data_IF_439432183852
#
_entry.id   IF_439432183852
#
_cell.length_a   1.000
_cell.length_b   1.000
_cell.length_c   1.000
_cell.angle_alpha   90.00
_cell.angle_beta   90.00
_cell.angle_gamma   90.00
#
_symmetry.space_group_name_H-M   'P 1'
#
loop_
_entity.id
_entity.type
_entity.pdbx_description
1 polymer ?
#
# COMPACT_ATOMS: atom_id res chain seq x y z
N UNK A 1 -7.92 0.31 -8.66
CA UNK A 1 -7.37 -0.81 -8.12
C UNK A 1 -7.88 -0.92 -6.31
N UNK A 2 -7.42 0.07 -5.86
CA UNK A 2 -7.52 0.37 -4.05
C UNK A 2 -9.08 0.07 -3.88
N UNK A 3 -10.01 1.04 -4.73
CA UNK A 3 -11.20 1.73 -4.06
C UNK A 3 -11.99 0.50 -4.53
N UNK A 4 -11.58 -0.37 -5.75
CA UNK A 4 -12.15 -1.11 -6.42
C UNK A 4 -12.66 -2.70 -5.17
N UNK A 5 -11.24 -2.22 -4.88
CA UNK A 5 -10.99 -3.72 -3.39
C UNK A 5 -12.08 -3.17 -2.10
N UNK A 6 -11.77 -1.98 -1.95
CA UNK A 6 -12.31 -1.85 -0.86
C UNK A 6 -14.14 -1.91 -0.93
N UNK A 7 -14.48 -1.48 -1.90
CA UNK A 7 -16.08 -1.96 -2.49
C UNK A 7 -16.39 -3.12 -2.35
N UNK A 8 -15.62 -4.13 -2.93
CA UNK A 8 -15.56 -5.74 -2.59
C UNK A 8 -15.34 -6.16 -1.18
N UNK A 9 -15.49 -5.43 -0.04
CA UNK A 9 -14.51 -5.88 1.49
C UNK A 9 -13.60 -6.39 1.54
N UNK A 10 -12.50 -6.53 0.63
CA UNK A 10 -11.15 -7.03 -0.06
C UNK A 10 -10.46 -7.08 1.81
N UNK A 11 -10.57 -5.41 2.34
CA UNK A 11 -9.84 -5.45 3.32
C UNK A 11 -10.52 -5.39 4.58
N UNK A 12 -11.68 -5.88 4.88
CA UNK A 12 -12.52 -6.30 5.73
C UNK A 12 -11.59 -7.71 6.91
N UNK A 13 -11.49 -7.47 8.00
CA UNK A 13 -10.91 -8.63 8.63
C UNK A 13 -9.62 -8.67 8.10
N UNK A 14 -8.65 -7.68 7.53
CA UNK A 14 -7.56 -8.10 6.85
C UNK A 14 -6.39 -7.44 8.19
N UNK A 15 -5.65 -8.00 8.66
CA UNK A 15 -4.42 -7.76 9.39
C UNK A 15 -3.32 -6.36 8.88
N UNK A 16 -2.98 -5.73 10.02
CA UNK A 16 -1.86 -4.81 9.79
C UNK A 16 -0.92 -6.12 10.57
N UNK A 17 -0.14 -7.19 9.29
CA UNK A 17 0.78 -7.75 9.43
C UNK A 17 2.08 -7.49 9.78
N UNK A 18 2.56 -6.26 9.59
CA UNK A 18 4.11 -5.77 9.63
C UNK A 18 3.71 -4.14 9.87
N UNK A 19 4.33 -4.39 11.07
CA UNK A 19 4.30 -2.76 11.39
C UNK A 19 5.77 -2.18 12.47
N UNK A 20 6.66 -1.53 11.64
CA UNK A 20 7.93 -1.14 11.80
C UNK A 20 8.22 -0.03 12.31
N UNK A 21 8.57 0.23 13.54
CA UNK A 21 8.57 1.69 14.70
C UNK A 21 10.47 1.82 15.21
N UNK A 22 11.03 0.16 15.08
CA UNK A 22 12.29 0.96 15.66
C UNK A 22 13.09 0.13 14.74
N UNK A 23 14.80 0.66 14.48
CA UNK A 23 14.95 1.93 15.36
C UNK A 23 14.36 3.55 15.17
N UNK A 24 13.80 3.09 13.98
CA UNK A 24 13.10 4.68 13.34
C UNK A 24 11.34 4.37 13.23
N UNK A 25 10.41 5.44 13.22
CA UNK A 25 9.22 5.10 12.75
C UNK A 25 9.94 5.23 11.13
N UNK A 26 9.00 3.71 10.08
CA UNK A 26 8.90 3.67 9.23
C UNK A 26 7.35 3.19 8.31
N UNK A 27 6.67 2.13 8.83
CA UNK A 27 5.52 2.07 7.91
C UNK A 27 5.10 0.98 8.71
N UNK A 28 3.35 0.57 8.53
CA UNK A 28 2.08 0.19 9.18
C UNK A 28 1.93 -0.19 7.76
N UNK A 29 2.13 -1.76 7.58
CA UNK A 29 1.89 -2.41 6.49
C UNK A 29 0.44 -3.47 6.64
N UNK A 30 -0.49 -3.15 5.51
CA UNK A 30 -1.71 -3.92 6.40
C UNK A 30 -2.46 -4.48 4.63
N UNK A 31 -3.56 -5.23 4.82
CA UNK A 31 -4.52 -5.40 3.63
C UNK A 31 -3.85 -7.08 3.02
N UNK A 32 -3.45 -7.80 3.22
CA UNK A 32 -2.61 -9.11 2.76
C UNK A 32 -4.05 -10.02 3.14
N UNK A 33 -4.71 -10.65 1.56
CA UNK A 33 -6.28 -11.47 2.30
C UNK A 33 -5.96 -12.48 2.94
N UNK A 34 -4.69 -13.26 2.86
CA UNK A 34 -4.56 -14.49 3.69
C UNK A 34 -4.80 -14.27 5.33
N UNK A 35 -4.72 -12.76 5.57
CA UNK A 35 -4.50 -12.46 6.90
C UNK A 35 -5.93 -12.72 7.58
N UNK A 36 -6.99 -12.73 6.34
CA UNK A 36 -8.25 -12.89 7.42
C UNK A 36 -8.56 -14.00 7.85
N UNK A 37 -7.80 -15.13 6.85
CA UNK A 37 -7.88 -16.45 8.09
C UNK A 37 -6.85 -16.46 9.27
N UNK A 38 -7.47 -16.49 10.39
CA UNK A 38 -6.94 -16.35 11.75
C UNK A 38 -6.04 -17.81 12.15
N UNK A 39 -5.88 -18.84 11.07
CA UNK A 39 -5.04 -20.37 10.99
C UNK A 39 -3.92 -20.14 10.25
N UNK A 40 -3.69 -18.78 9.25
CA UNK A 40 -2.75 -18.26 9.26
C UNK A 40 -1.49 -17.91 9.58
N UNK A 41 -0.01 -18.71 9.44
CA UNK A 41 0.26 -18.45 10.16
C UNK A 41 1.26 -16.56 9.90
N UNK A 42 1.88 -16.34 11.02
CA UNK A 42 2.27 -14.60 10.61
C UNK A 42 3.26 -14.75 9.94
N UNK A 43 4.01 -15.94 9.62
CA UNK A 43 5.53 -16.21 8.89
C UNK A 43 4.95 -16.07 7.10
N UNK A 44 3.46 -16.51 7.01
CA UNK A 44 3.26 -16.36 5.50
C UNK A 44 2.61 -15.29 5.37
N UNK A 45 2.37 -14.54 6.01
CA UNK A 45 2.02 -13.27 5.46
C UNK A 45 3.00 -12.18 4.88
N UNK A 46 2.59 -11.31 4.05
CA UNK A 46 2.91 -10.39 3.11
C UNK A 46 2.70 -10.69 1.50
N UNK A 47 2.70 -12.40 1.13
CA UNK A 47 2.80 -13.09 0.00
C UNK A 47 1.36 -12.90 -0.26
N UNK A 48 0.64 -12.67 0.23
CA UNK A 48 -0.82 -12.71 -0.67
C UNK A 48 -0.94 -12.09 -1.49
N UNK A 49 -1.82 -12.46 -2.47
CA UNK A 49 -2.58 -11.27 -3.80
C UNK A 49 -3.71 -11.62 -3.56
N UNK A 50 -4.78 -10.55 -3.69
CA UNK A 50 -6.27 -10.57 -4.23
C UNK A 50 -6.01 -11.58 -5.55
N UNK A 51 -6.85 -12.47 -5.35
CA UNK A 51 -7.38 -13.37 -6.75
C UNK A 51 -9.03 -13.04 -7.36
N UNK A 52 -9.12 -12.82 -8.22
CA UNK A 52 -9.64 -12.59 -9.04
C UNK A 52 -10.49 -13.48 -9.02
N UNK A 53 -12.12 -13.64 -8.41
CA UNK A 53 -13.13 -14.74 -8.80
C UNK A 53 -13.78 -14.71 -9.91
N UNK A 54 -13.52 -13.69 -11.10
CA UNK A 54 -13.83 -14.15 -12.47
C UNK A 54 -12.87 -15.02 -13.42
N UNK A 55 -11.62 -14.86 -12.85
CA UNK A 55 -10.38 -15.19 -13.81
C UNK A 55 -9.88 -16.45 -12.76
N UNK A 56 -9.78 -16.72 -11.52
CA UNK A 56 -9.54 -17.09 -10.27
C UNK A 56 -7.73 -17.23 -10.25
N UNK A 57 -7.34 -15.90 -10.69
CA UNK A 57 -5.70 -15.81 -10.90
C UNK A 57 -5.57 -14.42 -10.03
N UNK A 58 -4.16 -14.37 -9.86
CA UNK A 58 -4.04 -12.84 -8.64
C UNK A 58 -4.06 -12.05 -9.36
N UNK A 59 -4.47 -10.91 -9.17
CA UNK A 59 -4.90 -9.92 -9.84
C UNK A 59 -3.47 -8.61 -9.74
N UNK A 60 -2.63 -8.71 -10.57
CA UNK A 60 -1.35 -8.04 -10.57
C UNK A 60 -1.65 -6.28 -10.58
N UNK A 61 -1.04 -5.14 -10.45
CA UNK A 61 -1.12 -4.05 -10.97
C UNK A 61 0.42 -3.58 -11.32
N UNK A 62 0.77 -2.72 -12.25
CA UNK A 62 2.18 -2.13 -12.19
C UNK A 62 2.24 -1.08 -11.22
N UNK A 63 3.46 -1.48 -11.02
CA UNK A 63 4.11 0.00 -10.73
C UNK A 63 3.63 1.29 -11.51
N UNK A 64 2.50 2.69 -10.64
CA UNK A 64 2.69 3.49 -11.15
C UNK A 64 3.26 4.90 -10.58
N UNK A 65 3.70 6.01 -11.36
CA UNK A 65 4.59 7.00 -11.06
C UNK A 65 4.17 8.12 -11.78
N UNK A 66 3.09 9.11 -11.24
CA UNK A 66 3.15 10.19 -12.02
C UNK A 66 4.21 10.95 -11.88
N UNK A 67 4.26 11.95 -12.65
CA UNK A 67 5.09 13.29 -12.81
C UNK A 67 4.20 14.44 -13.31
N UNK A 68 5.45 16.24 -12.90
CA UNK A 68 4.58 17.15 -12.67
C UNK A 68 4.68 17.48 -14.22
N UNK A 69 3.55 17.92 -14.67
CA UNK A 69 3.71 18.62 -16.37
C UNK A 69 3.29 17.38 -17.08
N UNK A 70 2.63 16.04 -16.58
CA UNK A 70 2.85 14.92 -17.40
C UNK A 70 1.41 14.26 -17.59
N UNK A 71 0.76 14.39 -18.95
CA UNK A 71 -0.74 14.05 -19.00
C UNK A 71 -1.18 12.57 -18.32
N UNK A 72 -0.23 11.62 -18.42
CA UNK A 72 -0.60 10.00 -17.72
C UNK A 72 0.33 9.37 -16.68
N UNK A 73 0.62 8.88 -15.80
CA UNK A 73 1.56 8.18 -15.03
C UNK A 73 2.43 7.40 -16.29
N UNK A 74 3.34 7.28 -15.78
CA UNK A 74 4.11 5.99 -16.21
C UNK A 74 4.07 4.65 -15.35
N UNK A 75 3.88 3.82 -16.11
CA UNK A 75 3.71 2.42 -15.30
C UNK A 75 5.16 1.10 -15.62
N UNK A 76 5.49 0.61 -14.73
CA UNK A 76 6.22 -0.61 -14.38
C UNK A 76 7.78 -0.48 -14.70
N UNK A 77 8.28 0.91 -14.57
CA UNK A 77 9.47 0.98 -14.40
C UNK A 77 9.74 1.86 -12.87
N UNK A 78 10.75 1.51 -12.14
CA UNK A 78 11.29 2.15 -10.97
C UNK A 78 12.24 3.22 -11.73
N UNK A 79 12.29 4.34 -11.18
CA UNK A 79 13.74 5.63 -11.15
C UNK A 79 13.94 5.99 -9.88
N UNK A 80 15.33 6.33 -9.63
CA UNK A 80 16.29 6.77 -9.18
C UNK A 80 16.98 7.59 -9.57
N UNK A 81 17.03 8.29 -10.63
CA UNK A 81 17.46 9.30 -11.19
C UNK A 81 16.87 10.67 -10.17
N UNK A 82 17.58 11.14 -9.99
CA UNK A 82 17.91 12.34 -8.99
C UNK A 82 16.84 13.76 -9.67
N UNK A 83 16.68 13.92 -10.82
CA UNK A 83 15.93 15.26 -11.96
C UNK A 83 14.74 14.31 -12.05
N UNK A 84 14.06 12.73 -11.93
CA UNK A 84 13.18 12.85 -12.15
C UNK A 84 12.48 12.29 -10.59
N UNK A 85 13.06 11.93 -9.87
CA UNK A 85 12.84 12.21 -8.19
C UNK A 85 11.72 13.49 -8.20
N UNK A 86 12.66 14.61 -8.30
CA UNK A 86 12.13 15.89 -8.19
C UNK A 86 10.92 16.50 -8.40
N UNK A 87 10.51 15.64 -9.77
CA UNK A 87 9.43 15.80 -10.95
C UNK A 87 8.24 15.06 -10.30
N UNK A 88 8.13 14.01 -9.15
CA UNK A 88 7.14 13.52 -8.76
C UNK A 88 6.06 14.52 -8.31
N UNK A 89 5.18 13.89 -8.71
CA UNK A 89 3.49 14.87 -7.99
C UNK A 89 3.19 14.24 -6.65
N UNK A 90 3.76 12.68 -6.80
CA UNK A 90 3.42 12.02 -5.65
C UNK A 90 4.44 11.40 -4.62
N UNK A 91 4.70 11.97 -3.07
CA UNK A 91 6.11 11.39 -2.54
C UNK A 91 5.90 10.83 -1.59
N UNK A 92 6.49 10.18 -0.60
CA UNK A 92 6.45 9.64 0.76
C UNK A 92 6.40 10.32 1.52
N UNK A 93 5.37 11.26 1.87
CA UNK A 93 5.69 12.08 2.78
C UNK A 93 4.49 11.22 4.19
N UNK A 94 4.92 11.57 5.38
CA UNK A 94 4.15 10.66 6.37
C UNK A 94 2.53 10.88 6.32
N UNK A 95 2.22 9.76 6.57
CA UNK A 95 0.47 9.49 6.26
C UNK A 95 0.54 9.62 4.39
N UNK A 96 1.44 9.52 3.85
CA UNK A 96 1.02 9.05 2.85
C UNK A 96 1.10 7.28 2.35
N UNK A 97 -0.09 6.60 1.59
CA UNK A 97 -0.87 5.53 1.74
C UNK A 97 -0.11 5.39 0.45
N UNK A 98 0.75 3.83 -0.25
CA UNK A 98 1.28 3.69 -0.88
C UNK A 98 0.97 1.99 -1.18
N UNK A 99 1.27 1.41 -2.38
CA UNK A 99 0.89 -0.14 -2.55
C UNK A 99 2.05 -0.52 -2.35
N UNK A 100 1.99 -1.89 -1.49
CA UNK A 100 3.28 -3.05 -1.51
C UNK A 100 3.51 -4.01 -2.71
N UNK A 101 4.44 -4.03 -2.80
CA UNK A 101 4.78 -4.90 -4.05
C UNK A 101 6.20 -6.06 -3.78
N UNK A 102 6.21 -7.13 -4.28
CA UNK A 102 7.68 -8.07 -4.03
C UNK A 102 8.63 -7.07 -5.04
N UNK A 103 9.71 -7.63 -5.07
CA UNK A 103 11.04 -7.19 -6.20
C UNK A 103 10.17 -6.33 -7.36
N UNK A 104 9.88 -7.54 -8.74
CA UNK A 104 9.32 -7.11 -9.46
C UNK A 104 8.53 -6.01 -9.55
N UNK A 105 8.70 -4.80 -10.11
CA UNK A 105 7.81 -3.56 -10.31
C UNK A 105 5.72 -3.76 -10.82
N UNK A 106 5.74 -4.66 -11.27
CA UNK A 106 4.25 -4.98 -11.71
C UNK A 106 3.96 -5.82 -10.80
N UNK A 107 3.92 -6.27 -9.54
CA UNK A 107 3.60 -7.22 -8.62
C UNK A 107 2.88 -6.67 -7.32
N UNK A 108 2.73 -5.31 -7.37
CA UNK A 108 1.73 -4.76 -6.34
C UNK A 108 0.26 -5.67 -6.75
N UNK A 109 -0.70 -5.91 -5.47
CA UNK A 109 -1.84 -6.16 -5.84
C UNK A 109 -2.99 -5.60 -4.73
N UNK A 110 -3.03 -6.51 -3.63
CA UNK A 110 -4.07 -5.58 -2.47
C UNK A 110 -3.26 -5.17 -0.99
N UNK A 111 -2.02 -5.34 -0.95
CA UNK A 111 -0.98 -5.33 -0.13
C UNK A 111 -0.99 -3.69 -0.08
N UNK A 112 -1.09 -3.07 1.07
CA UNK A 112 -0.53 -1.47 0.58
C UNK A 112 0.20 -1.22 2.46
N UNK A 113 0.49 0.19 2.26
CA UNK A 113 1.42 0.61 3.74
C UNK A 113 0.97 1.96 3.59
N UNK A 114 0.77 2.50 5.11
CA UNK A 114 0.92 4.20 5.72
C UNK A 114 2.38 4.27 5.92
N UNK A 115 3.14 5.47 5.65
CA UNK A 115 4.25 6.12 5.67
C UNK A 115 4.12 6.68 7.44
N UNK A 116 4.90 6.24 8.12
CA UNK A 116 5.48 7.29 9.42
C UNK A 116 6.17 8.21 9.64
N UNK A 117 6.42 8.44 8.30
CA UNK A 117 7.44 9.88 8.37
C UNK A 117 7.41 9.74 6.48
N UNK A 118 8.54 11.42 6.60
CA UNK A 118 8.79 11.45 5.23
C UNK A 118 9.82 10.00 4.87
N UNK A 119 9.29 9.22 3.63
CA UNK A 119 10.41 7.90 3.15
C UNK A 119 11.51 8.49 1.90
N UNK A 120 12.07 9.50 1.41
CA UNK A 120 12.14 9.58 0.02
C UNK A 120 13.48 8.78 -0.78
N UNK A 121 13.79 7.67 0.27
CA UNK A 121 14.18 6.42 -0.11
C UNK A 121 13.26 5.36 -0.53
N UNK A 122 11.78 5.79 -0.82
CA UNK A 122 10.93 5.13 -1.52
C UNK A 122 10.24 5.44 -2.81
N UNK A 123 10.52 6.95 -2.68
CA UNK A 123 9.99 7.84 -3.86
C UNK A 123 10.67 6.91 -5.23
N UNK A 124 9.77 6.91 -6.42
CA UNK A 124 10.66 6.44 -7.57
C UNK A 124 10.25 5.10 -7.67
N UNK A 125 9.96 4.25 -6.46
CA UNK A 125 10.07 2.71 -6.20
C UNK A 125 9.00 1.91 -6.06
N UNK A 126 7.97 2.95 -5.57
CA UNK A 126 6.44 2.48 -5.24
C UNK A 126 5.11 3.51 -5.14
N UNK A 127 3.92 2.93 -5.68
CA UNK A 127 3.47 3.68 -6.18
C UNK A 127 2.46 4.62 -4.62
N UNK A 128 2.98 5.80 -4.62
CA UNK A 128 1.77 6.59 -3.63
C UNK A 128 0.95 6.60 -4.89
N UNK A 129 -0.27 6.43 -4.04
CA UNK A 129 -1.80 6.93 -4.52
C UNK A 129 -2.84 7.68 -3.46
N UNK A 130 -2.19 7.95 -2.22
CA UNK A 130 -3.37 8.13 -1.32
C UNK A 130 -2.38 9.18 0.15
N UNK A 131 -3.24 9.54 0.68
CA UNK A 131 -3.00 10.30 2.05
C UNK A 131 -4.30 10.06 3.50
N UNK A 132 -3.35 9.99 4.33
CA UNK A 132 -4.35 9.83 5.34
C UNK A 132 -4.31 11.85 5.83
N UNK A 133 -6.34 12.10 5.43
CA UNK A 133 -6.57 13.12 5.67
C UNK A 133 -6.70 13.30 7.55
N UNK A 134 -7.25 12.03 8.25
CA UNK A 134 -7.52 12.70 9.32
C UNK A 134 -7.08 10.76 10.02
N UNK A 135 -6.79 11.26 11.42
CA UNK A 135 -6.30 10.32 12.17
C UNK A 135 -5.41 9.81 12.39
N UNK A 136 -4.10 10.54 12.00
CA UNK A 136 -3.07 10.12 12.02
C UNK A 136 -2.62 9.98 13.28
N UNK A 137 -3.35 10.01 14.19
CA UNK A 137 -3.32 9.45 15.75
C UNK A 137 -3.87 8.06 15.85
N UNK A 138 -4.93 7.73 15.48
CA UNK A 138 -4.72 6.03 15.13
C UNK A 138 -3.50 5.12 14.01
N UNK A 139 -3.15 5.76 13.68
CA UNK A 139 -2.11 5.37 12.75
C UNK A 139 -0.89 4.95 13.35
N UNK A 140 -0.47 6.00 14.65
CA UNK A 140 0.35 5.45 15.27
C UNK A 140 0.28 4.99 16.49
N UNK A 141 -1.38 4.43 16.62
CA UNK A 141 -1.22 3.28 17.62
C UNK A 141 -1.56 2.41 17.53
N UNK A 142 -1.61 1.99 15.83
CA UNK A 142 -1.70 0.66 15.38
C UNK A 142 -0.52 -0.43 15.95
N UNK A 143 -0.82 -1.76 16.52
CA UNK A 143 0.23 -2.57 16.47
C UNK A 143 0.20 -3.75 15.51
N UNK A 144 1.09 -4.24 15.62
CA UNK A 144 0.88 -5.69 14.66
C UNK A 144 0.30 -6.41 14.94
N UNK A 145 -0.35 -7.50 14.27
CA UNK A 145 -2.00 -8.06 14.53
C UNK A 145 -2.96 -7.26 14.75
N UNK A 146 -3.22 -5.72 14.65
CA UNK A 146 -4.67 -5.23 14.39
C UNK A 146 -5.12 -5.39 13.39
N UNK A 147 -6.65 -5.52 13.30
CA UNK A 147 -7.35 -5.78 12.24
C UNK A 147 -8.07 -4.58 11.65
N UNK A 148 -8.10 -4.60 10.46
CA UNK A 148 -9.23 -3.41 9.83
C UNK A 148 -10.47 -3.99 10.06
N UNK A 149 -11.37 -3.74 10.44
CA UNK A 149 -13.05 -4.13 10.85
C UNK A 149 -13.97 -3.63 9.95
N UNK A 150 -13.40 -2.61 8.96
CA UNK A 150 -14.45 -2.30 7.76
C UNK A 150 -13.08 -1.19 6.88
N UNK A 151 -13.17 -1.27 5.65
CA UNK A 151 -12.98 -0.30 4.61
C UNK A 151 -14.23 0.19 3.62
N UNK A 152 -14.68 1.27 3.91
CA UNK A 152 -15.59 1.85 3.53
C UNK A 152 -15.62 3.36 2.27
N UNK A 153 -16.10 3.40 1.59
CA UNK A 153 -15.72 4.97 0.57
C UNK A 153 -16.90 5.80 1.24
N UNK A 154 -16.18 7.12 1.16
CA UNK A 154 -17.54 8.27 2.08
C UNK A 154 -18.05 8.39 0.36
N UNK A 155 -19.35 8.17 0.66
CA UNK A 155 -20.36 9.39 -0.16
C UNK A 155 -20.25 10.63 -0.15
N UNK A 156 -19.87 11.14 -1.35
CA UNK A 156 -20.13 12.82 -1.34
C UNK A 156 -21.03 13.16 -0.25
#
# INVERSE_FOLDING_TARGET
NFVDLVRRGTYDGTMFHRVVREPVPFVVQGGDPQSKDRSTLTSQLGSGSFIDPETAQARLIPLELKFKGEDAPRYGRVTTNPSELKDLELIHERGSVAMARSQAPDSASAQFYIALRPLPELDGRYAVFGQVTSGIEVVDAIQQGDRIQSAKLKTP
#
